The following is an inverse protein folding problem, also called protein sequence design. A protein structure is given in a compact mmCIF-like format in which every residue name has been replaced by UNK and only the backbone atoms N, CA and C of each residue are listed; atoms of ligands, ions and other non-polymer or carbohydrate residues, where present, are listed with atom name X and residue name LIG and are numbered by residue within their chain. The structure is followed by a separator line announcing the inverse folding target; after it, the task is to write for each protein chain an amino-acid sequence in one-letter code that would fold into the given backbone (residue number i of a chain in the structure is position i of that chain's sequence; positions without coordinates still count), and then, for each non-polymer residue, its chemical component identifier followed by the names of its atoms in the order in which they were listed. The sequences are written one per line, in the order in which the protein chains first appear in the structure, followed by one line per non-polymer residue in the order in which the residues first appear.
data_IF_527237966000
#
_entry.id   IF_527237966000
#
_cell.length_a   1.000
_cell.length_b   1.000
_cell.length_c   1.000
_cell.angle_alpha   90.00
_cell.angle_beta   90.00
_cell.angle_gamma   90.00
#
_symmetry.space_group_name_H-M   'P 1'
#
loop_
_entity.id
_entity.type
_entity.pdbx_description
1 polymer ?
#
# COMPACT_ATOMS: atom_id res chain seq x y z
N UNK A 1 22.23 -14.93 -28.05
CA UNK A 1 20.65 -15.39 -27.30
C UNK A 1 19.74 -14.00 -28.03
N UNK A 2 19.01 -14.19 -28.88
CA UNK A 2 18.03 -12.97 -29.45
C UNK A 2 16.51 -13.12 -28.24
N UNK A 3 16.50 -12.01 -27.52
CA UNK A 3 15.30 -11.92 -26.87
C UNK A 3 14.24 -11.92 -27.84
N UNK A 4 13.03 -12.34 -27.54
CA UNK A 4 11.92 -12.03 -28.47
C UNK A 4 11.56 -10.44 -28.58
N UNK A 5 11.68 -9.79 -29.64
CA UNK A 5 10.79 -8.55 -29.47
C UNK A 5 12.08 -7.63 -30.30
N UNK A 6 13.27 -7.91 -30.24
CA UNK A 6 14.16 -7.29 -31.00
C UNK A 6 14.25 -6.43 -32.57
N UNK A 7 13.31 -7.32 -33.12
CA UNK A 7 13.16 -7.03 -34.94
C UNK A 7 11.91 -6.11 -34.56
N UNK A 8 10.97 -6.68 -34.33
CA UNK A 8 9.43 -5.96 -34.72
C UNK A 8 8.21 -5.69 -33.27
N UNK A 9 9.38 -6.00 -32.11
CA UNK A 9 8.84 -6.11 -30.54
C UNK A 9 8.44 -4.72 -30.28
N UNK A 10 7.48 -4.89 -28.89
CA UNK A 10 7.30 -3.61 -28.35
C UNK A 10 7.81 -2.58 -28.15
N UNK A 11 9.32 -3.03 -27.39
CA UNK A 11 10.76 -2.27 -27.76
C UNK A 11 11.10 -1.83 -28.86
N UNK A 12 11.45 -2.13 -30.07
CA UNK A 12 11.40 -2.07 -31.24
C UNK A 12 10.97 -0.28 -31.29
N UNK A 13 9.40 -0.61 -31.11
CA UNK A 13 8.42 0.26 -31.80
C UNK A 13 8.54 1.45 -30.84
N UNK A 14 8.59 1.68 -29.42
CA UNK A 14 9.01 2.48 -28.18
C UNK A 14 10.66 2.98 -28.82
N UNK A 15 11.40 2.30 -29.36
CA UNK A 15 12.82 3.21 -30.03
C UNK A 15 11.84 4.22 -30.60
N UNK A 16 11.58 3.82 -31.86
CA UNK A 16 11.11 4.54 -33.13
C UNK A 16 10.14 5.74 -33.22
N UNK A 17 9.20 5.45 -31.90
CA UNK A 17 8.24 6.25 -32.13
C UNK A 17 8.32 7.37 -30.62
N UNK A 18 8.42 7.08 -30.03
CA UNK A 18 8.53 7.48 -28.28
C UNK A 18 9.72 8.09 -27.63
N UNK A 19 10.71 6.87 -27.55
CA UNK A 19 11.78 7.13 -27.23
C UNK A 19 12.99 6.66 -27.35
N UNK A 20 13.69 7.40 -28.84
CA UNK A 20 15.10 6.80 -29.37
C UNK A 20 16.61 5.84 -28.65
N UNK A 21 16.62 6.88 -27.13
CA UNK A 21 17.34 6.79 -26.34
C UNK A 21 16.93 5.81 -25.48
N UNK A 22 16.29 4.68 -25.25
CA UNK A 22 15.55 3.97 -24.16
C UNK A 22 16.73 3.27 -23.82
N UNK A 23 17.24 2.68 -22.17
CA UNK A 23 18.45 2.28 -22.12
C UNK A 23 17.60 0.35 -22.24
N UNK A 24 18.49 -0.26 -22.73
CA UNK A 24 18.40 -1.82 -23.03
C UNK A 24 18.67 -1.86 -21.90
N UNK A 25 17.97 -2.40 -20.96
CA UNK A 25 18.41 -3.44 -19.73
C UNK A 25 18.29 -4.67 -19.77
N UNK A 26 19.54 -5.72 -19.96
CA UNK A 26 19.68 -6.50 -20.01
C UNK A 26 18.43 -7.88 -18.99
N UNK A 27 17.87 -8.78 -19.74
CA UNK A 27 16.96 -9.48 -19.22
C UNK A 27 17.93 -10.58 -17.71
N UNK A 28 18.99 -10.68 -18.09
CA UNK A 28 19.75 -11.18 -17.13
C UNK A 28 19.95 -10.07 -15.90
N UNK A 29 19.60 -9.38 -15.80
CA UNK A 29 20.18 -8.26 -15.07
C UNK A 29 18.91 -7.94 -14.06
N UNK A 30 18.08 -7.99 -14.97
CA UNK A 30 16.81 -8.19 -14.31
C UNK A 30 16.49 -9.23 -13.25
N UNK A 31 16.61 -10.50 -13.67
CA UNK A 31 16.77 -11.60 -12.84
C UNK A 31 17.68 -11.52 -11.82
N UNK A 32 18.87 -11.10 -12.17
CA UNK A 32 19.80 -11.17 -10.59
C UNK A 32 19.16 -10.05 -10.01
N UNK A 33 18.62 -8.81 -10.12
CA UNK A 33 18.13 -7.72 -9.17
C UNK A 33 16.79 -8.38 -8.70
N UNK A 34 16.20 -9.11 -9.51
CA UNK A 34 14.57 -10.18 -8.91
C UNK A 34 15.50 -10.88 -7.74
N UNK A 35 16.06 -11.80 -8.18
CA UNK A 35 17.04 -12.41 -6.93
C UNK A 35 17.48 -12.46 -5.73
N UNK A 36 18.36 -11.31 -6.09
CA UNK A 36 18.66 -10.73 -4.89
C UNK A 36 17.86 -9.73 -4.08
N UNK A 37 17.02 -9.38 -4.53
CA UNK A 37 15.85 -8.85 -3.65
C UNK A 37 14.93 -10.14 -3.18
N UNK A 38 14.57 -10.92 -3.72
CA UNK A 38 14.06 -12.39 -3.24
C UNK A 38 15.11 -12.61 -2.20
N UNK A 39 16.60 -12.94 -2.38
CA UNK A 39 16.86 -13.23 -1.21
C UNK A 39 16.75 -12.63 0.11
N UNK A 40 17.01 -11.24 -0.13
CA UNK A 40 16.97 -10.15 1.11
C UNK A 40 15.35 -9.84 1.61
N UNK A 41 14.30 -10.21 0.24
CA UNK A 41 13.21 -10.03 1.30
C UNK A 41 12.75 -11.40 2.15
N UNK A 42 13.41 -12.46 2.01
CA UNK A 42 13.22 -13.88 3.13
C UNK A 42 13.15 -13.75 4.32
N UNK A 43 14.13 -13.45 4.79
CA UNK A 43 14.28 -13.09 6.50
C UNK A 43 12.39 -12.72 6.63
N UNK A 44 11.97 -11.33 5.72
CA UNK A 44 10.56 -11.74 6.26
C UNK A 44 9.27 -11.75 5.75
N UNK A 45 9.58 -12.78 4.85
CA UNK A 45 8.32 -14.04 5.41
C UNK A 45 7.46 -13.39 4.51
N UNK A 46 7.48 -13.02 3.09
CA UNK A 46 7.00 -12.12 2.90
C UNK A 46 5.47 -11.30 3.25
N UNK A 47 6.23 -10.30 4.55
CA UNK A 47 5.45 -9.84 5.47
C UNK A 47 4.70 -8.61 4.46
N UNK A 48 5.25 -7.93 4.12
CA UNK A 48 4.73 -6.90 2.91
C UNK A 48 3.53 -7.34 1.81
N UNK A 49 3.92 -7.98 1.17
CA UNK A 49 3.34 -8.65 0.21
C UNK A 49 1.78 -9.40 0.66
N UNK A 50 2.11 -9.80 1.59
CA UNK A 50 0.51 -9.97 2.53
C UNK A 50 0.30 -9.18 2.59
N UNK A 51 0.56 -8.28 3.06
CA UNK A 51 -0.34 -6.53 3.69
C UNK A 51 -0.75 -6.26 2.49
N UNK A 52 -0.36 -5.69 0.85
CA UNK A 52 -0.88 -5.15 -0.04
C UNK A 52 -1.46 -6.34 -0.72
N UNK A 53 -1.36 -7.76 -0.60
CA UNK A 53 -2.48 -8.01 -1.14
C UNK A 53 -3.77 -8.28 0.08
N UNK A 54 -3.83 -8.10 1.07
CA UNK A 54 -4.83 -7.78 2.25
C UNK A 54 -5.10 -6.70 1.70
N UNK A 55 -4.91 -5.39 1.59
CA UNK A 55 -5.02 -4.12 0.91
C UNK A 55 -6.11 -4.08 -0.20
N UNK A 56 -4.77 -4.65 -1.38
CA UNK A 56 -5.94 -4.75 -2.80
C UNK A 56 -7.28 -5.72 -2.20
N UNK A 57 -7.44 -6.63 -1.73
CA UNK A 57 -8.45 -7.29 -1.52
C UNK A 57 -9.66 -6.43 -1.08
N UNK A 58 -9.06 -5.98 -0.17
CA UNK A 58 -10.73 -4.91 0.48
C UNK A 58 -11.22 -3.97 -0.38
N UNK A 59 -10.55 -3.57 -1.00
CA UNK A 59 -10.84 -2.34 -1.67
C UNK A 59 -11.03 -2.34 -3.44
N UNK A 60 -10.65 -4.08 -3.69
CA UNK A 60 -11.24 -4.34 -4.99
C UNK A 60 -12.77 -4.91 -4.46
N UNK A 61 -13.84 -5.24 -3.50
CA UNK A 61 -14.56 -6.05 -3.28
C UNK A 61 -15.23 -4.93 -2.25
N UNK A 62 -14.91 -3.65 -1.94
CA UNK A 62 -15.75 -2.67 -0.88
C UNK A 62 -15.50 -1.24 -1.50
N UNK A 63 -16.30 -1.60 -2.65
CA UNK A 63 -15.85 0.49 -3.48
C UNK A 63 -16.31 1.35 -2.53
N UNK A 64 -17.20 1.41 -1.41
CA UNK A 64 -17.62 2.22 -0.48
C UNK A 64 -16.39 2.54 0.31
N UNK A 65 -15.94 1.41 0.75
CA UNK A 65 -14.61 1.42 1.68
C UNK A 65 -13.28 2.51 0.71
N UNK A 66 -12.81 2.06 -0.87
CA UNK A 66 -12.38 3.18 -1.80
C UNK A 66 -12.99 4.42 -1.87
N UNK A 67 -14.23 4.85 -2.22
CA UNK A 67 -14.53 5.81 -2.28
C UNK A 67 -14.19 6.50 -0.75
N UNK A 68 -14.54 6.20 0.35
CA UNK A 68 -13.61 7.07 1.64
C UNK A 68 -12.81 6.98 1.90
N UNK A 69 -12.22 6.45 1.36
CA UNK A 69 -10.58 6.50 1.41
C UNK A 69 -10.19 7.31 0.40
N UNK A 70 -10.33 7.78 -0.37
CA UNK A 70 -10.40 8.99 -1.03
C UNK A 70 -10.73 10.40 -0.65
N UNK A 71 -12.05 10.91 -0.01
CA UNK A 71 -12.32 11.26 0.72
C UNK A 71 -11.44 11.70 1.77
N UNK A 72 -10.82 10.91 2.52
CA UNK A 72 -10.24 11.17 3.79
C UNK A 72 -8.68 11.76 3.17
N UNK A 73 -8.24 10.83 1.97
CA UNK A 73 -7.27 11.48 1.09
C UNK A 73 -7.33 12.87 0.84
N UNK A 74 -8.33 13.70 0.34
CA UNK A 74 -8.59 14.91 0.13
C UNK A 74 -8.44 15.21 1.34
N UNK A 75 -9.37 15.09 2.24
CA UNK A 75 -9.28 15.61 3.61
C UNK A 75 -7.74 16.03 4.43
N UNK A 76 -7.07 14.96 3.97
CA UNK A 76 -5.80 15.16 4.46
C UNK A 76 -4.42 15.43 3.59
N UNK A 77 -4.95 15.92 2.47
CA UNK A 77 -3.98 16.19 1.70
C UNK A 77 -3.18 15.33 0.95
N UNK A 78 -3.84 14.60 0.91
CA UNK A 78 -2.78 13.27 0.65
C UNK A 78 -3.02 12.82 -0.62
N UNK A 79 -1.99 12.71 -1.92
CA UNK A 79 -2.36 12.07 -3.09
C UNK A 79 -3.05 10.90 -3.49
N UNK A 80 -4.31 10.45 -3.29
CA UNK A 80 -5.01 9.67 -3.48
C UNK A 80 -4.90 8.68 -4.32
N UNK A 81 -4.97 7.39 -4.27
CA UNK A 81 -4.46 6.04 -5.25
C UNK A 81 -5.63 4.87 -4.61
N UNK A 82 -5.75 4.07 -5.95
CA UNK A 82 -6.56 2.49 -5.93
C UNK A 82 -5.26 1.79 -5.30
N UNK A 83 -5.67 0.94 -3.95
CA UNK A 83 -4.37 -0.32 -3.77
C UNK A 83 -4.05 -1.23 -4.96
N UNK A 84 -2.93 -1.05 -5.48
CA UNK A 84 -2.61 -1.78 -6.66
C UNK A 84 -2.18 -3.19 -6.63
N UNK A 85 -2.74 -4.53 -7.52
CA UNK A 85 -2.15 -5.37 -6.82
C UNK A 85 -0.49 -5.44 -7.50
N UNK A 86 0.01 -6.28 -6.49
CA UNK A 86 1.68 -5.91 -6.99
C UNK A 86 1.53 -7.68 -8.26
N UNK A 87 2.87 -7.57 -9.12
CA UNK A 87 3.15 -9.12 -9.67
C UNK A 87 4.09 -9.68 -8.93
N UNK A 88 3.93 -10.79 -8.61
CA UNK A 88 4.87 -11.80 -7.73
C UNK A 88 6.61 -11.57 -8.11
N UNK A 89 6.04 -11.72 -9.48
CA UNK A 89 7.51 -12.67 -10.57
C UNK A 89 8.03 -10.93 -10.94
N UNK A 90 7.87 -10.09 -10.42
CA UNK A 90 8.18 -8.61 -10.30
C UNK A 90 8.32 -7.88 -9.06
N UNK A 91 9.61 -7.87 -8.83
CA UNK A 91 10.03 -6.94 -7.16
C UNK A 91 9.50 -5.61 -7.46
N UNK A 92 10.24 -5.15 -8.80
CA UNK A 92 9.79 -3.55 -9.00
C UNK A 92 8.57 -3.42 -8.39
N UNK A 93 7.43 -4.37 -9.03
CA UNK A 93 6.10 -4.26 -8.99
C UNK A 93 5.53 -4.28 -7.47
N UNK A 94 6.02 -5.06 -6.62
CA UNK A 94 6.20 -4.91 -4.96
C UNK A 94 6.51 -3.43 -4.45
N UNK A 95 7.73 -3.10 -5.11
CA UNK A 95 8.17 -1.63 -5.33
C UNK A 95 7.14 -0.82 -4.98
N UNK A 96 6.84 -0.41 -6.19
CA UNK A 96 5.83 0.58 -6.51
C UNK A 96 4.85 0.35 -5.69
N UNK A 97 4.04 -0.98 -5.22
CA UNK A 97 2.63 -0.86 -4.21
C UNK A 97 3.38 -0.53 -3.05
N UNK A 98 4.58 -1.27 -2.80
CA UNK A 98 5.11 -0.69 -1.14
C UNK A 98 5.10 1.25 -1.11
N UNK A 99 5.89 1.83 -2.34
CA UNK A 99 6.08 3.50 -2.14
C UNK A 99 3.99 4.06 -2.45
N UNK A 100 3.49 3.49 -2.79
CA UNK A 100 2.67 4.02 -2.62
C UNK A 100 0.92 3.71 -1.67
N UNK A 101 1.55 2.79 -0.66
CA UNK A 101 0.82 2.54 0.34
C UNK A 101 1.69 3.27 1.76
N UNK A 102 2.51 3.26 1.63
CA UNK A 102 3.66 3.99 2.28
C UNK A 102 2.42 5.65 2.66
N UNK A 103 3.12 6.26 0.94
CA UNK A 103 1.97 7.37 1.21
C UNK A 103 0.75 7.36 1.60
N UNK A 104 -0.11 6.40 1.51
CA UNK A 104 -1.71 6.39 1.75
C UNK A 104 -1.51 5.66 3.59
N UNK A 105 -0.84 5.73 3.96
CA UNK A 105 -0.21 4.70 5.16
C UNK A 105 -1.19 6.52 6.37
N UNK A 106 -1.34 6.93 6.44
CA UNK A 106 -1.98 7.81 7.38
C UNK A 106 -3.83 7.86 6.68
N UNK A 107 -3.88 7.91 5.68
CA UNK A 107 -5.40 7.81 5.40
C UNK A 107 -5.86 6.54 5.48
N UNK A 108 -5.10 5.14 5.18
CA UNK A 108 -5.31 3.83 5.82
C UNK A 108 -5.68 3.68 7.44
N UNK A 109 -4.95 4.61 8.22
CA UNK A 109 -5.21 4.86 9.88
C UNK A 109 -6.68 5.43 10.43
N UNK A 110 -7.05 6.04 9.57
CA UNK A 110 -8.10 6.81 9.64
C UNK A 110 -9.21 5.71 9.10
N UNK A 111 -9.05 5.46 7.83
CA UNK A 111 -10.24 4.49 7.66
C UNK A 111 -10.90 3.15 8.27
N UNK A 112 -9.63 2.63 9.06
CA UNK A 112 -9.43 1.22 9.57
C UNK A 112 -9.65 1.72 10.96
N UNK A 113 -9.62 2.59 11.56
CA UNK A 113 -10.16 2.50 12.37
C UNK A 113 -11.84 2.05 13.22
N UNK A 114 -12.58 2.46 12.41
CA UNK A 114 -13.58 1.81 12.70
C UNK A 114 -14.02 -0.07 12.95
N UNK A 115 -12.73 -0.61 12.27
CA UNK A 115 -12.62 -1.64 12.71
C UNK A 115 -11.78 -2.10 13.34
N UNK A 116 -11.87 -1.43 14.39
CA UNK A 116 -10.85 -1.91 15.63
C UNK A 116 -12.13 -2.23 16.86
N UNK A 117 -11.74 -3.16 17.43
CA UNK A 117 -11.93 -3.73 19.16
C UNK A 117 -12.41 -2.03 19.72
N UNK A 118 -13.17 -2.14 21.41
CA UNK A 118 -13.65 -0.89 21.94
C UNK A 118 -11.98 -0.86 22.55
N UNK A 119 -11.00 -1.63 23.04
CA UNK A 119 -10.02 -2.12 23.77
C UNK A 119 -9.14 -1.04 22.65
N UNK A 120 -8.76 -1.33 21.53
CA UNK A 120 -8.06 -0.74 20.23
C UNK A 120 -8.21 0.76 20.71
N UNK A 121 -9.96 0.92 20.24
CA UNK A 121 -10.06 2.03 20.01
C UNK A 121 -9.66 3.32 21.45
N UNK A 122 -9.80 2.65 22.27
CA UNK A 122 -9.73 3.43 23.21
C UNK A 122 -8.27 3.85 23.63
N UNK A 123 -7.51 3.42 22.92
CA UNK A 123 -5.90 3.28 22.98
C UNK A 123 -5.57 3.92 21.52
N UNK A 124 -6.01 4.05 20.77
CA UNK A 124 -5.83 4.90 19.27
C UNK A 124 -6.42 6.39 18.89
N UNK A 125 -7.40 6.37 20.52
CA UNK A 125 -8.09 7.89 19.90
C UNK A 125 -6.95 9.00 20.00
N UNK A 126 -6.62 8.81 21.11
CA UNK A 126 -5.76 10.04 20.83
C UNK A 126 -4.26 10.23 19.58
N UNK A 127 -3.68 9.00 19.30
CA UNK A 127 -3.38 9.05 18.24
C UNK A 127 -3.89 9.47 16.97
N UNK A 128 -5.08 8.50 16.87
CA UNK A 128 -6.13 9.55 15.78
C UNK A 128 -6.35 10.89 15.49
N UNK A 129 -6.61 11.73 16.63
CA UNK A 129 -6.63 13.02 17.06
C UNK A 129 -5.42 14.02 16.62
N UNK A 130 -4.12 12.85 17.15
CA UNK A 130 -2.92 13.54 16.51
C UNK A 130 -2.50 13.56 15.48
N UNK A 131 -3.58 12.46 14.28
CA UNK A 131 -3.14 12.66 13.00
C UNK A 131 -4.03 13.60 12.27
N UNK A 132 -5.31 13.64 12.89
CA UNK A 132 -6.23 14.95 12.53
C UNK A 132 -5.18 16.14 12.70
N UNK A 133 -4.59 16.76 13.80
CA UNK A 133 -4.08 17.58 13.89
C UNK A 133 -2.86 17.48 12.92
N UNK A 134 -2.25 16.83 12.79
CA UNK A 134 -0.75 16.77 11.75
C UNK A 134 -0.88 16.65 10.77
N UNK A 135 -2.25 16.42 10.15
CA UNK A 135 -2.62 16.58 8.27
C UNK A 135 -3.71 17.89 8.53
N UNK A 136 -3.31 18.43 9.42
CA UNK A 136 -5.04 19.92 9.29
C UNK A 136 -6.04 19.51 9.00
N UNK A 137 -6.19 18.35 9.39
CA UNK A 137 -8.21 17.97 9.50
C UNK A 137 -8.89 18.94 9.64
N UNK A 138 -9.68 20.13 9.08
CA UNK A 138 -10.73 20.55 9.23
C UNK A 138 -11.64 19.74 10.64
N UNK A 139 -12.90 20.54 11.56
CA UNK A 139 -13.67 19.79 12.04
C UNK A 139 -14.79 19.28 11.50
N UNK A 140 -15.16 19.99 10.20
CA UNK A 140 -16.46 19.57 8.87
C UNK A 140 -15.42 18.21 8.76
N UNK A 141 -14.55 18.23 7.94
CA UNK A 141 -13.91 16.89 7.84
C UNK A 141 -14.04 15.80 8.65
N UNK A 142 -13.60 16.35 9.84
CA UNK A 142 -13.73 15.28 11.01
C UNK A 142 -15.32 14.71 11.44
N UNK A 143 -15.96 15.40 11.21
CA UNK A 143 -17.35 14.85 11.52
C UNK A 143 -17.76 14.34 10.21
N UNK A 144 -17.40 14.51 8.81
CA UNK A 144 -17.87 13.27 7.71
C UNK A 144 -16.91 12.57 7.82
N UNK A 145 -15.75 12.10 8.20
CA UNK A 145 -15.05 10.92 8.47
C UNK A 145 -15.76 10.07 9.79
N UNK A 146 -16.30 10.29 10.51
CA UNK A 146 -17.51 10.13 11.89
C UNK A 146 -18.32 9.26 11.07
N UNK A 147 -19.53 9.61 9.98
CA UNK A 147 -20.47 9.67 9.71
C UNK A 147 -19.89 8.54 8.34
N UNK A 148 -18.31 8.00 7.67
CA UNK A 148 -18.16 7.30 7.15
C UNK A 148 -18.31 5.92 8.08
N UNK A 149 -17.13 6.45 9.19
CA UNK A 149 -17.39 5.23 10.65
C UNK A 149 -18.58 4.36 11.02
N UNK A 150 -19.60 5.33 10.91
CA UNK A 150 -20.80 4.59 11.56
C UNK A 150 -21.61 3.80 10.36
N UNK A 151 -21.13 4.82 9.13
CA UNK A 151 -21.65 4.08 7.84
C UNK A 151 -20.96 2.65 7.38
N UNK A 152 -19.77 2.45 8.03
CA UNK A 152 -18.63 1.16 7.79
C UNK A 152 -18.83 -0.14 9.16
N UNK A 153 -19.41 0.84 10.04
CA UNK A 153 -19.97 -0.55 11.25
C UNK A 153 -21.24 -0.69 11.38
N UNK A 154 -22.12 -0.40 10.96
CA UNK A 154 -23.55 -1.02 10.41
C UNK A 154 -22.93 -2.33 9.54
N UNK A 155 -21.93 -2.55 8.29
CA UNK A 155 -22.12 -3.63 7.69
C UNK A 155 -21.59 -4.54 8.13
N UNK A 156 -22.17 -5.93 7.80
CA UNK A 156 -21.71 -7.53 7.92
C UNK A 156 -20.60 -7.53 7.33
N UNK A 157 -19.64 -7.74 8.20
CA UNK A 157 -18.18 -8.41 7.67
C UNK A 157 -17.62 -10.09 7.37
N UNK A 158 -17.83 -10.72 6.35
CA UNK A 158 -17.11 -11.74 6.21
C UNK A 158 -15.82 -12.00 7.25
N UNK A 159 -15.83 -13.54 7.97
CA UNK A 159 -15.29 -14.23 9.04
C UNK A 159 -13.59 -13.22 8.08
N UNK A 160 -13.30 -13.84 6.76
CA UNK A 160 -11.60 -13.52 6.00
C UNK A 160 -12.07 -12.09 5.77
N UNK A 161 -12.86 -11.17 5.93
CA UNK A 161 -12.73 -9.86 6.15
C UNK A 161 -12.29 -9.45 7.33
N UNK A 162 -12.88 -10.10 8.29
CA UNK A 162 -12.76 -9.90 9.53
C UNK A 162 -11.16 -9.87 10.48
N UNK A 163 -10.17 -11.23 9.95
CA UNK A 163 -9.04 -11.66 9.64
C UNK A 163 -8.03 -10.78 9.19
N UNK A 164 -8.71 -9.87 7.76
CA UNK A 164 -7.49 -9.19 7.18
C UNK A 164 -6.96 -7.65 7.76
N UNK A 165 -8.67 -7.41 8.36
CA UNK A 165 -8.70 -6.03 9.43
C UNK A 165 -7.30 -6.55 10.20
N UNK A 166 -7.90 -7.58 11.29
CA UNK A 166 -6.60 -8.04 12.22
C UNK A 166 -5.16 -7.77 11.81
N UNK A 167 -5.37 -8.42 10.63
CA UNK A 167 -3.90 -8.36 10.23
C UNK A 167 -3.22 -7.05 10.21
N UNK A 168 -4.28 -6.45 9.28
CA UNK A 168 -3.58 -4.79 9.03
C UNK A 168 -3.40 -4.27 10.25
N UNK A 169 -4.22 -4.42 11.69
CA UNK A 169 -3.88 -3.98 12.68
C UNK A 169 -2.59 -4.14 13.40
N UNK A 170 -2.20 -5.64 13.47
CA UNK A 170 -0.53 -5.90 13.57
C UNK A 170 -0.01 -5.89 12.77
N UNK A 171 0.09 -5.13 11.49
CA UNK A 171 1.18 -5.03 11.15
C UNK A 171 1.28 -3.24 10.75
N UNK A 172 0.40 -2.59 10.65
CA UNK A 172 0.12 -0.69 10.57
C UNK A 172 -0.39 -0.58 11.16
N UNK A 173 -1.32 -0.83 12.62
CA UNK A 173 -1.79 -0.13 13.69
C UNK A 173 -1.05 0.86 13.94
N UNK A 174 -1.26 1.70 14.89
CA UNK A 174 -0.59 2.98 15.63
C UNK A 174 0.15 2.55 16.56
N UNK A 175 0.40 1.19 16.71
CA UNK A 175 1.67 1.19 17.71
C UNK A 175 3.23 1.34 17.29
N UNK A 176 3.93 1.60 18.74
CA UNK A 176 5.16 2.08 18.60
C UNK A 176 5.76 0.59 18.21
N UNK A 177 7.03 0.68 17.46
CA UNK A 177 7.52 -0.19 16.42
C UNK A 177 8.27 -0.91 17.37
N UNK A 178 8.04 -2.60 16.94
CA UNK A 178 9.22 -3.31 16.66
C UNK A 178 9.42 -3.96 15.74
N UNK A 179 8.98 -3.64 14.80
CA UNK A 179 9.36 -3.68 12.98
C UNK A 179 8.00 -2.94 12.42
N UNK A 180 7.89 -1.87 12.70
CA UNK A 180 6.98 -1.13 11.84
C UNK A 180 6.78 -1.09 9.91
N UNK A 181 5.79 -1.01 9.40
CA UNK A 181 5.68 -1.00 7.87
C UNK A 181 7.00 0.13 7.65
N UNK A 182 7.04 1.24 8.00
CA UNK A 182 8.13 2.06 8.08
C UNK A 182 9.78 1.36 7.70
N UNK A 183 9.71 0.26 8.95
CA UNK A 183 10.95 -0.13 9.11
C UNK A 183 11.45 -1.24 7.68
N UNK A 184 10.49 -1.28 7.52
CA UNK A 184 10.65 -3.06 6.23
C UNK A 184 10.31 -1.73 4.78
N UNK A 185 9.78 -0.56 4.37
CA UNK A 185 10.07 0.46 3.59
C UNK A 185 11.69 0.25 3.14
N UNK A 186 12.05 1.20 4.59
CA UNK A 186 13.84 1.43 4.28
C UNK A 186 14.45 0.53 3.95
N UNK A 187 13.85 -0.86 4.04
CA UNK A 187 14.59 -2.44 3.38
C UNK A 187 14.17 -2.39 2.31
N UNK A 188 13.35 -2.71 1.67
CA UNK A 188 12.81 -2.19 -0.23
C UNK A 188 13.64 -0.60 -1.10
N UNK A 189 13.41 0.20 -0.16
CA UNK A 189 13.93 1.42 -0.40
C UNK A 189 15.99 1.27 -0.60
N UNK A 190 16.94 0.88 -0.01
CA UNK A 190 17.56 0.32 0.52
C UNK A 190 18.14 -0.78 -0.94
N UNK A 191 17.26 -2.19 -1.81
CA UNK A 191 17.65 -2.74 -1.96
C UNK A 191 17.17 -2.27 -3.80
N UNK A 192 16.36 -0.81 -3.53
CA UNK A 192 16.11 0.07 -4.98
C UNK A 192 16.99 0.78 -5.82
N UNK A 193 17.99 1.65 -4.55
CA UNK A 193 19.08 2.19 -5.56
C UNK A 193 20.09 1.24 -5.14
N UNK A 194 21.06 1.34 -6.50
CA UNK A 194 21.85 1.09 -6.30
C UNK A 194 23.43 2.14 -5.73
#
# INVERSE_FOLDING_TARGET
MVMRGSKTGLETRVRQNHCPTLLGVDGDSCHHIHNAAKVFAAPFSSHLERLFSDLHADHQWASDQLTYLREICDFMSIPGSAPKRFVQHCWLSAYDVAISTQRLLPAYKVLYYVFMDKEDKGLYKDPLKQLFADYNVSEKAQTQIRSFHEDLSKKGMTQLGKDRKKRWFRRCGMKPPQLSCTSMYTVYRSAAIP
#
